data_IF_905977310816
#
_entry.id   IF_905977310816
#
_cell.length_a   1.000
_cell.length_b   1.000
_cell.length_c   1.000
_cell.angle_alpha   90.00
_cell.angle_beta   90.00
_cell.angle_gamma   90.00
#
_symmetry.space_group_name_H-M   'P 1'
#
loop_
_entity.id
_entity.type
_entity.pdbx_description
1 polymer ?
#
# COMPACT_ATOMS: atom_id res chain seq x y z
N UNK A 1 10.91 14.70 9.42
CA UNK A 1 10.19 14.91 10.70
C UNK A 1 11.51 15.96 11.80
N UNK A 2 11.08 16.77 12.54
CA UNK A 2 12.18 17.04 13.52
C UNK A 2 10.96 17.32 15.29
N UNK A 3 11.90 17.37 16.11
CA UNK A 3 11.54 17.43 17.67
C UNK A 3 10.31 18.51 17.63
N UNK A 4 8.87 18.14 17.97
CA UNK A 4 7.90 19.21 18.20
C UNK A 4 7.64 19.66 19.09
N UNK A 5 7.50 21.11 20.27
CA UNK A 5 7.38 20.85 21.33
C UNK A 5 5.62 21.05 21.02
N UNK A 6 5.01 20.82 20.09
CA UNK A 6 2.99 20.85 20.38
C UNK A 6 2.77 19.36 20.41
N UNK A 7 3.97 18.51 20.18
CA UNK A 7 3.60 17.34 20.12
C UNK A 7 3.10 16.71 21.55
N UNK A 8 1.78 15.42 21.62
CA UNK A 8 1.34 15.77 23.13
C UNK A 8 2.08 14.24 23.77
N UNK A 9 2.78 14.37 25.19
CA UNK A 9 3.61 13.40 25.20
C UNK A 9 3.07 12.41 25.86
N UNK A 10 1.71 12.71 26.37
CA UNK A 10 0.80 11.79 27.56
C UNK A 10 0.71 10.20 26.98
N UNK A 11 0.26 9.30 27.66
CA UNK A 11 0.03 8.08 27.38
C UNK A 11 -0.74 7.36 28.80
N UNK A 12 -1.37 6.08 28.16
CA UNK A 12 -2.60 5.95 28.77
C UNK A 12 -2.12 4.36 29.08
N UNK A 13 -2.08 3.41 30.08
CA UNK A 13 -2.33 2.55 30.63
C UNK A 13 -2.67 1.56 29.70
N UNK A 14 -3.19 0.48 28.90
CA UNK A 14 -3.71 -0.76 28.49
C UNK A 14 -3.03 -1.76 28.96
N UNK A 15 -3.98 -2.97 28.73
CA UNK A 15 -3.51 -4.44 29.30
C UNK A 15 -2.23 -4.56 28.52
N UNK A 16 -1.21 -5.15 29.66
CA UNK A 16 -0.15 -5.27 29.02
C UNK A 16 0.66 -4.19 28.04
N UNK A 17 0.63 -3.22 28.08
CA UNK A 17 1.03 -1.60 26.94
C UNK A 17 0.71 -0.43 27.53
N UNK A 18 0.80 0.38 26.97
CA UNK A 18 0.57 1.36 26.61
C UNK A 18 -0.11 2.13 25.32
N UNK A 19 -0.89 2.91 25.04
CA UNK A 19 -1.06 3.82 24.18
C UNK A 19 -1.27 5.36 24.44
N UNK A 20 -0.59 6.02 23.24
CA UNK A 20 0.08 7.51 23.05
C UNK A 20 -0.99 7.63 21.51
N UNK A 21 -1.20 9.16 21.43
CA UNK A 21 -1.42 9.72 20.86
C UNK A 21 -0.89 11.04 20.31
N UNK A 22 0.32 11.43 19.74
CA UNK A 22 0.74 12.59 19.67
C UNK A 22 0.13 13.93 19.08
N UNK A 23 -0.78 13.54 18.33
CA UNK A 23 -1.06 14.57 17.56
C UNK A 23 -2.72 14.49 17.77
N UNK A 24 -3.49 15.69 17.77
CA UNK A 24 -4.96 15.83 17.52
C UNK A 24 -5.64 15.46 16.55
N UNK A 25 -6.76 14.10 16.41
CA UNK A 25 -6.97 13.88 15.03
C UNK A 25 -6.16 12.56 14.46
N UNK A 26 -5.36 12.25 14.37
CA UNK A 26 -4.55 10.98 14.26
C UNK A 26 -5.30 9.92 15.62
N UNK A 27 -4.87 8.46 14.89
CA UNK A 27 -5.36 7.53 15.76
C UNK A 27 -4.10 7.19 16.96
N UNK A 28 -5.07 6.97 17.63
CA UNK A 28 -3.97 6.22 19.13
C UNK A 28 -3.16 5.31 18.49
N UNK A 29 -2.32 5.40 19.21
CA UNK A 29 -1.05 4.35 18.87
C UNK A 29 -0.68 3.22 20.09
N UNK A 30 -1.73 2.26 20.12
CA UNK A 30 -1.54 1.00 21.06
C UNK A 30 0.14 0.32 20.93
N UNK A 31 0.83 0.09 21.90
CA UNK A 31 1.89 -0.88 22.00
C UNK A 31 1.81 -1.96 23.40
N UNK A 32 1.76 -3.10 22.94
CA UNK A 32 1.22 -3.67 23.41
C UNK A 32 2.31 -5.66 23.76
N UNK A 33 2.43 -6.13 24.65
CA UNK A 33 3.24 -7.23 25.01
C UNK A 33 2.30 -8.37 25.20
N UNK A 34 2.37 -9.49 24.58
CA UNK A 34 1.73 -10.65 25.38
C UNK A 34 1.93 -11.73 26.33
N UNK A 35 3.06 -10.69 26.65
CA UNK A 35 3.47 -11.31 28.74
C UNK A 35 3.15 -9.86 29.45
N UNK A 36 3.22 -9.99 30.87
CA UNK A 36 3.14 -8.89 31.87
C UNK A 36 4.40 -8.41 31.95
N UNK A 37 4.67 -6.96 32.00
CA UNK A 37 5.62 -6.11 31.76
C UNK A 37 5.16 -4.74 33.04
N UNK A 38 6.58 -3.74 32.49
CA UNK A 38 6.38 -2.70 33.70
C UNK A 38 6.68 -1.92 31.67
N UNK A 39 6.05 -0.51 32.58
CA UNK A 39 6.43 0.44 31.47
C UNK A 39 6.88 1.98 32.18
N UNK A 40 8.09 1.99 31.76
CA UNK A 40 9.02 3.32 32.31
C UNK A 40 8.25 4.35 31.50
N UNK A 41 8.02 5.21 31.64
CA UNK A 41 7.97 6.55 30.98
C UNK A 41 8.96 7.64 31.13
N UNK A 42 10.14 7.73 30.19
CA UNK A 42 10.51 8.48 30.29
C UNK A 42 10.92 8.93 28.44
N UNK A 43 10.18 10.02 28.06
CA UNK A 43 10.00 10.48 27.17
C UNK A 43 11.36 11.40 26.58
N UNK A 44 11.73 10.97 25.60
CA UNK A 44 12.69 11.61 24.72
C UNK A 44 12.79 11.45 22.77
N UNK A 45 13.73 12.13 22.40
CA UNK A 45 13.85 12.55 20.90
C UNK A 45 15.23 11.74 21.16
N UNK A 46 15.09 10.95 20.13
CA UNK A 46 16.35 10.45 19.10
C UNK A 46 16.33 11.17 17.59
N UNK A 47 17.47 12.12 18.30
CA UNK A 47 17.39 13.31 17.33
C UNK A 47 18.68 13.00 16.11
N UNK A 48 18.25 13.41 15.12
CA UNK A 48 19.15 13.41 13.86
C UNK A 48 20.01 12.20 13.48
N UNK A 49 18.50 11.24 13.24
CA UNK A 49 18.92 10.06 12.49
C UNK A 49 19.23 10.31 11.09
N UNK A 50 19.88 9.87 10.29
CA UNK A 50 20.54 9.51 9.03
C UNK A 50 20.29 8.73 8.20
N UNK A 51 19.50 8.92 6.96
CA UNK A 51 19.22 8.28 6.09
C UNK A 51 20.47 8.13 5.07
N UNK A 52 21.57 7.90 4.53
CA UNK A 52 22.55 7.93 3.73
C UNK A 52 21.81 7.25 2.51
N UNK A 53 20.84 6.50 2.38
CA UNK A 53 20.68 6.33 1.07
C UNK A 53 19.45 7.49 0.21
N UNK A 54 18.69 8.04 1.11
CA UNK A 54 17.95 9.46 0.89
C UNK A 54 18.89 10.36 0.42
N UNK A 55 19.46 10.39 1.24
CA UNK A 55 21.11 11.74 0.74
C UNK A 55 21.36 11.28 -0.11
N UNK A 56 21.89 10.08 -0.78
CA UNK A 56 22.23 9.48 -1.83
C UNK A 56 21.66 9.99 -3.30
N UNK A 57 20.32 10.16 -2.83
CA UNK A 57 19.01 10.43 -3.77
C UNK A 57 18.41 11.80 -4.21
N UNK A 58 19.33 12.70 -3.26
CA UNK A 58 18.29 14.31 -3.38
C UNK A 58 17.46 14.46 -2.19
N UNK A 59 16.66 13.64 -1.24
CA UNK A 59 15.61 13.34 -0.19
C UNK A 59 16.38 14.27 0.94
N UNK A 60 15.39 14.56 1.50
CA UNK A 60 15.24 14.32 2.89
C UNK A 60 16.24 13.30 3.62
N UNK A 61 16.92 13.24 4.46
CA UNK A 61 17.84 12.28 5.11
C UNK A 61 17.58 12.10 6.58
N UNK A 62 16.95 13.37 7.04
CA UNK A 62 17.25 13.33 8.48
C UNK A 62 15.98 13.53 9.60
N UNK A 63 15.96 13.14 10.43
CA UNK A 63 15.00 12.78 11.45
C UNK A 63 14.97 12.84 12.64
N UNK A 64 14.23 13.63 13.33
CA UNK A 64 13.88 13.18 15.09
C UNK A 64 12.52 12.03 15.34
N UNK A 65 13.28 11.09 16.43
CA UNK A 65 11.90 10.00 15.98
C UNK A 65 11.70 10.19 17.83
N UNK A 66 10.46 10.02 18.48
CA UNK A 66 9.89 10.20 19.91
C UNK A 66 9.64 8.72 20.46
N UNK A 67 10.66 8.80 21.29
CA UNK A 67 10.24 7.42 22.44
C UNK A 67 9.29 8.31 23.62
N UNK A 68 8.37 7.51 24.18
CA UNK A 68 7.74 7.94 25.24
C UNK A 68 8.02 6.85 25.97
N UNK A 69 9.20 5.71 25.88
CA UNK A 69 9.73 5.14 27.15
C UNK A 69 10.31 3.79 27.04
N UNK A 70 10.48 3.09 27.75
CA UNK A 70 10.84 1.88 27.53
C UNK A 70 9.99 0.10 28.10
N UNK A 71 9.66 -0.60 27.70
CA UNK A 71 9.21 -1.69 28.46
C UNK A 71 10.35 -2.63 29.08
N UNK A 72 9.45 -3.13 30.59
CA UNK A 72 10.66 -3.49 30.77
C UNK A 72 10.16 -5.40 31.53
N UNK A 73 10.25 -6.36 30.71
CA UNK A 73 10.19 -7.75 31.33
C UNK A 73 10.78 -8.43 30.98
N UNK A 74 10.39 -9.74 32.18
CA UNK A 74 11.38 -10.98 32.59
C UNK A 74 11.05 -11.93 30.92
N UNK A 75 11.86 -12.52 30.48
CA UNK A 75 12.21 -13.61 29.79
C UNK A 75 13.23 -14.90 29.88
N UNK A 76 12.46 -16.15 30.00
CA UNK A 76 13.26 -17.54 30.61
C UNK A 76 13.73 -17.45 28.78
N UNK A 77 15.06 -18.36 29.52
CA UNK A 77 15.57 -19.62 28.17
C UNK A 77 14.49 -19.84 27.60
N UNK A 78 14.14 -19.62 26.09
CA UNK A 78 13.24 -20.88 25.30
C UNK A 78 11.65 -19.87 25.38
N UNK A 79 11.81 -18.80 25.65
CA UNK A 79 10.45 -18.46 26.11
C UNK A 79 10.44 -17.58 24.95
N UNK A 80 9.11 -16.51 24.21
CA UNK A 80 8.93 -15.61 23.14
C UNK A 80 8.52 -14.75 23.61
N UNK A 81 8.76 -13.33 23.28
CA UNK A 81 8.16 -12.43 23.59
C UNK A 81 7.64 -11.90 22.63
N UNK A 82 6.11 -11.57 22.24
CA UNK A 82 5.67 -10.62 21.06
C UNK A 82 5.13 -9.46 21.17
N UNK A 83 5.59 -8.63 20.82
CA UNK A 83 5.39 -6.82 20.31
C UNK A 83 4.41 -6.84 19.81
N UNK A 84 3.09 -5.73 19.92
CA UNK A 84 2.20 -5.44 18.65
C UNK A 84 2.31 -3.79 18.90
N UNK A 85 2.41 -3.00 17.72
CA UNK A 85 2.46 -1.90 17.96
C UNK A 85 1.58 -2.02 16.51
N UNK A 86 -0.19 -0.66 16.78
CA UNK A 86 -1.29 -0.77 16.57
C UNK A 86 -2.38 0.30 16.26
N UNK A 87 -3.08 0.51 15.55
CA UNK A 87 -4.25 1.72 15.65
C UNK A 87 -5.65 0.87 16.34
N UNK A 88 -5.10 0.03 16.93
CA UNK A 88 -6.56 -0.91 17.96
C UNK A 88 -5.42 -1.70 18.99
N UNK A 89 -6.42 -1.53 19.77
CA UNK A 89 -6.12 -2.55 21.06
C UNK A 89 -5.92 -4.01 20.77
N UNK A 90 -5.16 -4.42 20.83
CA UNK A 90 -5.18 -6.26 20.80
C UNK A 90 -5.36 -6.87 22.23
N UNK A 91 -6.17 -8.31 22.37
CA UNK A 91 -5.86 -8.68 24.00
C UNK A 91 -4.41 -9.26 23.76
N UNK A 92 -3.50 -8.96 24.73
CA UNK A 92 -2.46 -9.86 24.82
C UNK A 92 -2.28 -11.23 24.87
N UNK A 93 -3.12 -11.85 25.41
CA UNK A 93 -3.29 -13.60 25.16
C UNK A 93 -3.60 -13.60 23.62
N UNK A 94 -4.14 -12.90 22.68
CA UNK A 94 -4.33 -13.29 21.35
C UNK A 94 -2.94 -13.77 20.67
N UNK A 95 -2.13 -12.35 20.89
CA UNK A 95 -1.02 -12.01 19.98
C UNK A 95 0.11 -12.56 19.95
N UNK A 96 0.61 -13.90 20.27
CA UNK A 96 1.07 -15.04 20.19
C UNK A 96 0.61 -16.07 19.35
N UNK A 97 -0.91 -15.87 19.27
CA UNK A 97 -1.98 -16.60 18.02
C UNK A 97 -2.04 -16.24 16.95
N UNK A 98 -1.87 -14.94 17.17
CA UNK A 98 -1.92 -13.37 15.71
C UNK A 98 -0.89 -13.67 15.18
N UNK A 99 0.19 -13.82 16.26
CA UNK A 99 1.63 -13.62 15.07
C UNK A 99 1.98 -14.98 14.29
N UNK A 100 1.65 -16.25 15.33
CA UNK A 100 1.78 -17.74 14.53
C UNK A 100 0.68 -17.47 13.31
N UNK A 101 -0.33 -17.10 13.07
CA UNK A 101 -1.32 -16.91 12.29
C UNK A 101 -0.64 -15.98 10.98
N UNK A 102 -0.24 -14.93 11.14
CA UNK A 102 0.13 -14.10 10.21
C UNK A 102 1.88 -15.36 9.35
N UNK A 103 2.20 -15.63 10.75
CA UNK A 103 3.36 -16.18 10.07
C UNK A 103 3.74 -17.54 8.86
N UNK A 104 2.12 -17.92 9.54
CA UNK A 104 1.54 -19.08 8.68
C UNK A 104 0.92 -19.29 7.45
N UNK A 105 0.41 -17.92 7.27
CA UNK A 105 0.15 -17.20 5.68
C UNK A 105 0.85 -16.50 5.28
N UNK A 106 1.97 -16.50 5.33
CA UNK A 106 3.05 -15.80 4.63
C UNK A 106 3.72 -17.10 4.18
N UNK A 107 4.24 -16.85 2.79
CA UNK A 107 4.98 -17.55 1.77
C UNK A 107 6.25 -17.47 2.69
N UNK A 108 7.02 -18.99 2.66
CA UNK A 108 8.48 -19.16 3.52
C UNK A 108 9.03 -18.58 2.29
N UNK A 109 10.58 -17.57 2.92
CA UNK A 109 11.53 -16.70 2.58
C UNK A 109 13.00 -18.27 2.33
N UNK A 110 12.52 -18.96 1.43
CA UNK A 110 13.47 -19.87 1.47
C UNK A 110 13.99 -20.32 0.15
N UNK A 111 13.64 -19.03 -0.83
CA UNK A 111 14.00 -18.87 -2.17
C UNK A 111 13.88 -17.87 -2.53
N UNK A 112 14.51 -17.26 -3.53
CA UNK A 112 14.54 -15.70 -4.31
C UNK A 112 13.30 -15.65 -4.88
N UNK A 113 12.41 -16.56 -5.28
CA UNK A 113 11.17 -16.64 -6.00
C UNK A 113 10.36 -15.76 -5.15
N UNK A 114 10.36 -16.65 -4.00
CA UNK A 114 9.21 -16.71 -2.68
C UNK A 114 9.56 -15.39 -1.87
N UNK A 115 11.13 -14.72 -1.99
CA UNK A 115 11.30 -13.78 -1.43
C UNK A 115 10.87 -12.63 -2.44
N UNK A 116 10.37 -12.69 -3.60
CA UNK A 116 9.95 -11.40 -5.14
C UNK A 116 8.39 -11.83 -4.18
N UNK A 117 7.54 -13.00 -4.20
CA UNK A 117 6.14 -12.86 -3.81
C UNK A 117 5.75 -11.99 -2.35
N UNK A 118 6.82 -12.47 -2.09
CA UNK A 118 6.53 -11.76 -0.21
C UNK A 118 6.56 -10.42 -0.72
N UNK A 119 7.54 -9.61 -1.68
CA UNK A 119 7.75 -8.70 -1.88
C UNK A 119 6.69 -7.83 -2.22
N UNK A 120 6.12 -9.00 -3.42
CA UNK A 120 4.61 -8.30 -4.18
C UNK A 120 3.59 -8.24 -3.18
N UNK A 121 3.34 -8.99 -2.31
CA UNK A 121 2.12 -9.06 -1.21
C UNK A 121 2.28 -7.81 -0.94
N UNK A 122 3.17 -6.88 -0.70
CA UNK A 122 3.33 -5.44 0.23
C UNK A 122 2.89 -4.44 -0.59
N UNK A 123 2.87 -4.60 -1.51
CA UNK A 123 2.24 -3.26 -2.51
C UNK A 123 1.04 -3.44 -2.36
N UNK A 124 0.02 -4.64 -2.40
CA UNK A 124 -1.16 -4.57 -2.30
C UNK A 124 -2.03 -4.33 -0.87
N UNK A 125 -3.42 -3.36 -0.89
CA UNK A 125 -3.70 -2.95 0.07
C UNK A 125 -5.57 -2.82 -0.15
N UNK A 126 -6.01 -3.21 0.39
CA UNK A 126 -7.09 -3.77 0.59
C UNK A 126 -8.20 -2.65 1.31
N UNK A 127 -9.05 -1.69 0.85
CA UNK A 127 -9.74 -1.17 1.81
C UNK A 127 -11.41 -1.06 1.41
N UNK A 128 -11.74 -1.84 2.13
CA UNK A 128 -13.25 -2.66 2.27
C UNK A 128 -13.45 -3.44 0.96
N UNK A 129 -14.28 -3.22 0.16
CA UNK A 129 -14.27 -4.29 -0.83
C UNK A 129 -13.48 -3.38 -2.59
N UNK A 130 -12.73 -2.63 -1.96
CA UNK A 130 -11.57 -1.68 -3.09
C UNK A 130 -10.17 -2.44 -2.79
N UNK A 131 -9.63 -2.96 -3.89
CA UNK A 131 -7.95 -3.18 -4.07
C UNK A 131 -7.51 -2.15 -4.71
N UNK A 132 -6.25 -2.25 -4.31
CA UNK A 132 -5.18 -0.87 -4.57
C UNK A 132 -3.93 -1.54 -4.95
N UNK A 133 -3.02 -1.34 -5.83
CA UNK A 133 -1.55 -1.00 -5.70
C UNK A 133 -0.79 -0.01 -5.37
N UNK A 134 0.01 -0.35 -4.12
CA UNK A 134 0.45 1.72 -3.32
C UNK A 134 2.09 1.53 -4.52
N UNK A 135 2.26 2.77 -4.90
CA UNK A 135 3.33 3.05 -5.67
C UNK A 135 5.00 2.79 -5.01
N UNK A 136 4.66 2.98 -3.23
CA UNK A 136 5.72 2.73 -2.44
C UNK A 136 5.27 3.13 -1.11
N UNK A 137 6.26 2.79 -0.56
CA UNK A 137 6.00 2.94 1.14
C UNK A 137 7.09 4.45 1.79
N UNK A 138 6.74 4.87 2.61
CA UNK A 138 5.19 5.07 3.25
C UNK A 138 4.39 5.85 2.67
N UNK A 139 5.26 7.04 1.77
CA UNK A 139 4.54 7.88 0.62
C UNK A 139 3.43 8.41 0.07
N UNK A 140 3.77 7.43 -0.73
CA UNK A 140 3.08 6.89 -2.13
C UNK A 140 1.93 6.88 -1.44
N UNK A 141 1.19 6.67 -2.59
CA UNK A 141 -0.61 6.15 -2.69
C UNK A 141 -0.48 5.63 -3.72
N UNK A 142 -1.55 4.89 -4.40
CA UNK A 142 -1.89 4.72 -5.73
C UNK A 142 -2.08 5.16 -6.66
N UNK A 143 -0.91 5.39 -7.61
CA UNK A 143 -0.76 5.95 -8.49
C UNK A 143 -1.41 5.47 -9.71
N UNK A 144 -1.84 5.92 -10.88
CA UNK A 144 -3.06 4.72 -11.98
C UNK A 144 -1.72 4.61 -12.93
N UNK A 145 -0.47 5.57 -13.10
CA UNK A 145 0.63 4.80 -13.95
C UNK A 145 1.22 3.73 -13.29
N UNK A 146 1.70 4.16 -11.61
CA UNK A 146 2.38 2.76 -11.38
C UNK A 146 1.29 1.50 -10.84
N UNK A 147 0.14 1.57 -10.93
CA UNK A 147 -0.78 0.93 -10.46
C UNK A 147 -0.88 -0.16 -12.22
N UNK A 148 -0.70 0.31 -13.49
CA UNK A 148 -0.93 -0.40 -14.87
C UNK A 148 0.00 -1.15 -14.78
N UNK A 149 1.27 -0.09 -14.40
CA UNK A 149 2.54 -0.81 -15.09
C UNK A 149 3.34 -1.97 -14.52
N UNK A 150 2.91 -2.32 -12.68
CA UNK A 150 3.45 -3.26 -12.43
C UNK A 150 2.71 -4.34 -11.19
N UNK A 151 1.10 -4.04 -12.18
CA UNK A 151 0.08 -5.06 -11.88
C UNK A 151 0.44 -6.32 -12.24
N UNK A 152 0.86 -6.67 -13.50
CA UNK A 152 0.89 -7.61 -14.26
C UNK A 152 2.10 -8.08 -13.58
N UNK A 153 2.85 -7.87 -13.15
CA UNK A 153 4.08 -8.53 -12.32
C UNK A 153 4.27 -8.09 -11.17
N UNK A 154 3.04 -8.05 -10.16
CA UNK A 154 2.93 -8.29 -8.96
C UNK A 154 1.88 -8.83 -8.52
N UNK A 155 1.20 -9.45 -9.52
CA UNK A 155 -0.15 -10.64 -9.91
C UNK A 155 0.06 -11.84 -10.86
N UNK A 156 -0.17 -11.41 -11.91
CA UNK A 156 0.02 -11.81 -12.87
C UNK A 156 1.44 -13.13 -13.14
N UNK A 157 2.44 -12.60 -12.95
CA UNK A 157 3.91 -13.44 -12.71
C UNK A 157 4.49 -13.89 -11.30
N UNK A 158 3.55 -14.00 -10.45
CA UNK A 158 3.28 -14.94 -9.35
C UNK A 158 2.07 -15.74 -8.81
N UNK A 159 1.80 -16.02 -10.21
CA UNK A 159 0.34 -17.08 -10.54
C UNK A 159 -0.56 -16.61 -9.89
N UNK A 160 -1.14 -15.45 -9.77
CA UNK A 160 -2.47 -14.58 -8.44
C UNK A 160 -3.19 -13.56 -9.59
N UNK A 161 -3.62 -14.89 -10.39
CA UNK A 161 -4.72 -13.93 -11.65
C UNK A 161 -5.66 -13.35 -10.53
N UNK A 162 -6.27 -13.87 -9.14
CA UNK A 162 -7.73 -13.19 -9.01
C UNK A 162 -7.28 -11.92 -8.27
N UNK A 163 -6.13 -11.64 -8.05
CA UNK A 163 -5.62 -10.46 -7.14
C UNK A 163 -5.48 -9.19 -8.46
N UNK A 164 -5.32 -9.82 -9.22
CA UNK A 164 -4.88 -8.78 -10.91
C UNK A 164 -6.99 -8.56 -10.74
N UNK A 165 -7.90 -9.76 -10.82
CA UNK A 165 -8.55 -9.21 -10.94
C UNK A 165 -9.70 -8.78 -10.12
N UNK A 166 -9.43 -8.19 -8.79
CA UNK A 166 -9.88 -8.15 -7.74
C UNK A 166 -9.46 -5.77 -7.69
N UNK A 167 -7.87 -6.22 -8.05
CA UNK A 167 -7.37 -4.64 -8.40
C UNK A 167 -8.62 -3.91 -8.84
N UNK A 168 -8.34 -4.78 -10.73
CA UNK A 168 -9.26 -4.52 -11.95
C UNK A 168 -10.23 -4.16 -11.58
N UNK A 169 -11.08 -4.74 -10.90
CA UNK A 169 -12.29 -4.05 -10.39
C UNK A 169 -12.36 -2.96 -10.02
N UNK A 170 -11.26 -2.54 -8.62
CA UNK A 170 -11.31 -0.91 -8.25
C UNK A 170 -11.00 -0.23 -9.74
N UNK A 171 -9.96 -0.39 -10.29
CA UNK A 171 -9.69 0.28 -11.40
C UNK A 171 -10.22 0.49 -12.72
N UNK A 172 -10.70 -0.19 -12.71
CA UNK A 172 -12.14 0.11 -13.98
C UNK A 172 -13.38 0.78 -13.81
N UNK A 173 -13.80 0.74 -12.52
CA UNK A 173 -14.92 1.89 -11.84
C UNK A 173 -14.12 3.33 -12.01
N UNK A 174 -12.33 3.31 -11.49
CA UNK A 174 -12.27 4.85 -11.22
C UNK A 174 -11.80 4.94 -13.00
N UNK A 175 -11.66 4.29 -13.77
CA UNK A 175 -11.34 4.53 -15.20
C UNK A 175 -12.89 5.10 -16.20
N UNK A 176 -14.06 4.22 -15.60
CA UNK A 176 -15.35 4.59 -15.99
C UNK A 176 -15.94 6.50 -15.32
N UNK A 177 -15.10 6.60 -13.99
CA UNK A 177 -15.80 8.02 -13.39
C UNK A 177 -14.86 9.24 -14.53
N UNK A 178 -13.70 8.85 -14.60
CA UNK A 178 -12.72 9.20 -15.45
C UNK A 178 -13.11 9.90 -16.84
N UNK A 179 -13.78 8.99 -17.47
CA UNK A 179 -13.83 8.80 -18.76
C UNK A 179 -15.61 9.88 -18.77
N UNK A 180 -15.89 9.22 -18.15
CA UNK A 180 -17.05 10.10 -17.91
C UNK A 180 -17.51 11.85 -17.54
N UNK A 181 -16.14 12.15 -16.96
CA UNK A 181 -15.95 13.36 -16.10
C UNK A 181 -16.45 13.29 -15.13
N UNK A 182 -16.98 12.08 -14.24
CA UNK A 182 -17.40 12.84 -13.01
C UNK A 182 -16.40 12.44 -11.99
N UNK A 183 -16.38 13.82 -10.68
CA UNK A 183 -15.27 12.96 -9.91
C UNK A 183 -14.98 12.24 -8.94
N UNK A 184 -13.33 11.63 -8.74
CA UNK A 184 -13.30 10.17 -8.12
C UNK A 184 -13.67 9.74 -7.00
N UNK A 185 -14.43 8.75 -7.06
CA UNK A 185 -15.15 7.90 -5.55
C UNK A 185 -13.44 6.90 -4.98
N UNK A 186 -12.93 6.86 -5.83
CA UNK A 186 -11.37 6.17 -5.23
C UNK A 186 -10.39 6.52 -5.54
N UNK A 187 -9.64 5.73 -4.36
CA UNK A 187 -7.87 6.82 -3.94
C UNK A 187 -6.70 5.99 -5.34
N UNK A 188 -7.45 6.42 -6.19
CA UNK A 188 -6.07 6.05 -7.69
C UNK A 188 -6.16 7.52 -8.04
N UNK A 189 -4.60 7.89 -7.99
CA UNK A 189 -4.63 9.65 -8.27
C UNK A 189 -3.84 9.45 -9.35
N UNK A 190 -3.81 10.45 -10.20
CA UNK A 190 -3.00 10.93 -11.51
C UNK A 190 -3.62 10.10 -12.34
N UNK A 191 -4.58 10.00 -12.43
CA UNK A 191 -5.74 9.04 -13.94
C UNK A 191 -5.71 10.15 -15.03
N UNK A 192 -5.62 11.41 -14.82
CA UNK A 192 -5.40 12.41 -16.23
C UNK A 192 -4.21 12.11 -16.89
N UNK A 193 -3.30 11.39 -16.12
CA UNK A 193 -1.57 11.59 -17.24
C UNK A 193 -2.41 11.16 -18.44
N UNK A 194 -1.52 11.36 -19.49
CA UNK A 194 -1.38 11.00 -20.97
C UNK A 194 -1.56 9.51 -21.09
N UNK A 195 -0.17 8.53 -20.25
CA UNK A 195 -0.50 7.43 -20.75
C UNK A 195 -0.96 6.37 -20.15
N UNK A 196 -1.75 7.11 -19.36
CA UNK A 196 -2.27 5.69 -18.03
C UNK A 196 -3.12 5.05 -18.78
N UNK A 197 -4.76 5.46 -19.72
CA UNK A 197 -5.19 4.45 -20.21
C UNK A 197 -4.73 3.81 -20.97
N UNK A 198 -3.19 3.98 -21.70
CA UNK A 198 -2.71 3.16 -22.25
C UNK A 198 -1.88 1.85 -21.84
N UNK A 199 -1.27 2.43 -19.98
CA UNK A 199 -1.59 1.31 -19.53
C UNK A 199 -1.94 0.69 -18.87
N UNK A 200 -3.13 0.90 -18.97
CA UNK A 200 -4.38 -0.27 -18.87
C UNK A 200 -4.69 -1.10 -19.81
N UNK A 201 -4.42 -0.44 -20.81
CA UNK A 201 -4.74 -1.46 -22.30
C UNK A 201 -3.39 -2.31 -22.20
N UNK A 202 -2.45 -1.99 -21.63
CA UNK A 202 -1.32 -3.27 -21.96
C UNK A 202 -1.18 -3.79 -20.74
N UNK A 203 -1.42 -3.59 -19.39
CA UNK A 203 -2.48 -4.50 -18.47
C UNK A 203 -3.14 -5.47 -18.84
N UNK A 204 -4.35 -5.26 -19.36
CA UNK A 204 -4.82 -5.98 -20.32
C UNK A 204 -4.73 -7.19 -21.40
N UNK A 205 -3.87 -6.23 -21.70
CA UNK A 205 -3.28 -7.41 -22.79
C UNK A 205 -1.78 -8.08 -22.32
N UNK A 206 -1.12 -7.93 -21.17
CA UNK A 206 -0.98 -9.03 -20.30
C UNK A 206 -1.58 -10.29 -19.85
N UNK A 207 -2.93 -9.51 -19.61
CA UNK A 207 -3.99 -10.87 -18.47
C UNK A 207 -4.52 -11.39 -20.04
N UNK A 208 -4.69 -11.04 -21.28
CA UNK A 208 -4.96 -11.73 -22.19
C UNK A 208 -4.18 -12.58 -22.72
N UNK A 209 -2.76 -12.82 -22.23
CA UNK A 209 -1.68 -13.71 -22.61
C UNK A 209 -1.33 -14.86 -21.75
N UNK A 210 -1.77 -14.62 -20.34
CA UNK A 210 -1.67 -15.20 -19.19
C UNK A 210 -2.45 -16.55 -19.34
N UNK A 211 -3.98 -15.95 -19.80
CA UNK A 211 -5.43 -16.58 -19.67
C UNK A 211 -5.54 -17.00 -21.17
N UNK A 212 -6.92 -15.95 -21.96
CA UNK A 212 -6.91 -16.04 -22.93
C UNK A 212 -7.17 -14.41 -24.10
N UNK A 213 -7.53 -14.18 -24.86
CA UNK A 213 -7.61 -13.48 -25.32
C UNK A 213 -9.33 -13.35 -25.24
N UNK A 214 -10.14 -14.41 -25.63
CA UNK A 214 -11.88 -14.45 -25.22
C UNK A 214 -11.98 -14.26 -24.06
N UNK A 215 -11.42 -14.74 -23.29
CA UNK A 215 -11.94 -14.34 -21.23
C UNK A 215 -11.79 -13.09 -21.47
N UNK A 216 -10.38 -12.20 -21.60
CA UNK A 216 -10.12 -10.97 -21.44
C UNK A 216 -11.39 -10.19 -22.20
N UNK A 217 -11.79 -10.68 -23.19
CA UNK A 217 -12.67 -9.67 -23.82
C UNK A 217 -13.79 -10.40 -23.25
N UNK A 218 -14.31 -11.36 -22.83
CA UNK A 218 -15.91 -11.45 -22.08
C UNK A 218 -15.39 -10.19 -20.65
N UNK A 219 -14.72 -10.38 -20.38
CA UNK A 219 -14.26 -9.99 -18.71
C UNK A 219 -14.30 -8.31 -19.01
N UNK A 220 -13.32 -7.42 -19.92
CA UNK A 220 -12.72 -6.38 -20.44
C UNK A 220 -13.11 -5.85 -21.79
N UNK A 221 -13.77 -6.24 -22.46
CA UNK A 221 -14.10 -6.00 -23.63
C UNK A 221 -14.72 -4.38 -23.48
N UNK A 222 -16.12 -4.50 -23.20
CA UNK A 222 -17.02 -3.01 -22.81
C UNK A 222 -15.64 -2.14 -22.33
N UNK A 223 -14.93 -2.82 -21.32
CA UNK A 223 -13.71 -1.34 -20.55
C UNK A 223 -12.91 -0.77 -21.99
N UNK A 224 -12.38 -1.70 -22.82
CA UNK A 224 -11.73 -1.63 -24.10
C UNK A 224 -12.17 -0.59 -24.75
N UNK A 225 -13.36 -1.17 -24.98
CA UNK A 225 -14.52 -0.28 -25.77
C UNK A 225 -14.61 1.67 -25.71
N UNK A 226 -14.90 1.32 -24.36
CA UNK A 226 -15.11 2.87 -23.51
C UNK A 226 -13.73 3.42 -24.05
N UNK A 227 -12.55 3.24 -23.42
CA UNK A 227 -11.69 3.86 -23.63
C UNK A 227 -10.91 4.34 -25.13
N UNK A 228 -11.36 3.00 -26.09
CA UNK A 228 -11.37 3.39 -27.24
C UNK A 228 -11.74 4.55 -27.68
N UNK A 229 -13.26 4.76 -27.28
CA UNK A 229 -14.59 5.74 -27.94
C UNK A 229 -13.71 6.97 -27.28
N UNK A 230 -13.20 6.97 -26.13
CA UNK A 230 -13.00 8.48 -25.46
C UNK A 230 -11.58 8.86 -25.63
N UNK A 231 -10.65 7.72 -26.42
CA UNK A 231 -9.72 8.76 -27.07
C UNK A 231 -9.72 9.19 -28.42
N UNK A 232 -10.61 8.20 -29.59
CA UNK A 232 -11.14 8.66 -30.29
C UNK A 232 -12.26 10.46 -30.54
N UNK A 233 -12.80 10.66 -29.22
CA UNK A 233 -13.71 11.37 -28.73
C UNK A 233 -13.01 12.56 -28.63
N UNK A 234 -12.04 13.15 -28.78
CA UNK A 234 -10.67 13.81 -28.38
C UNK A 234 -11.05 14.77 -27.27
N UNK A 235 -11.87 14.04 -26.24
CA UNK A 235 -11.84 14.41 -24.68
C UNK A 235 -11.05 14.98 -23.55
N UNK A 236 -9.95 13.96 -24.23
CA UNK A 236 -8.91 14.01 -23.29
C UNK A 236 -7.93 15.33 -23.64
N UNK A 237 -7.60 15.98 -22.82
CA UNK A 237 -6.45 17.43 -23.32
C UNK A 237 -5.32 16.90 -23.86
N UNK A 238 -4.40 16.16 -23.30
CA UNK A 238 -3.27 15.43 -23.73
C UNK A 238 -2.93 14.30 -24.62
N UNK A 239 -4.01 13.62 -24.95
CA UNK A 239 -4.03 11.89 -25.74
C UNK A 239 -5.41 11.69 -26.25
N UNK A 240 -5.19 11.98 -27.46
CA UNK A 240 -5.97 11.40 -28.72
C UNK A 240 -5.44 11.13 -30.26
N UNK A 241 -6.24 10.47 -31.17
CA UNK A 241 -6.11 9.92 -32.41
C UNK A 241 -5.76 10.91 -33.06
N UNK A 242 -4.29 11.50 -33.23
CA UNK A 242 -4.52 12.22 -34.84
C UNK A 242 -4.19 11.49 -36.23
N UNK A 243 -4.55 12.67 -37.31
CA UNK A 243 -4.75 12.40 -38.70
C UNK A 243 -4.03 10.91 -39.22
N UNK A 244 -3.02 10.97 -39.06
CA UNK A 244 -2.12 10.34 -39.62
C UNK A 244 -2.19 8.93 -39.09
N UNK A 245 -3.52 8.57 -37.93
CA UNK A 245 -3.12 7.37 -37.19
C UNK A 245 -2.39 6.67 -36.06
N UNK A 246 -1.59 7.92 -36.03
CA UNK A 246 -0.59 7.95 -34.43
C UNK A 246 -1.54 8.36 -33.15
N UNK A 247 -1.43 8.00 -32.17
CA UNK A 247 -1.50 8.30 -31.04
C UNK A 247 -0.70 9.79 -30.37
N UNK A 248 -1.00 10.63 -30.42
CA UNK A 248 -0.54 11.63 -29.99
C UNK A 248 -0.69 11.66 -28.02
N UNK A 249 0.71 11.77 -27.05
CA UNK A 249 0.50 12.09 -25.82
C UNK A 249 1.31 12.93 -25.82
N UNK A 250 1.03 14.04 -24.52
CA UNK A 250 1.54 15.27 -24.15
C UNK A 250 1.76 15.26 -22.52
#
# INVERSE_FOLDING_TARGET
>A
THENPQANRDYQLVENGVKTCMYPGYPELFMQLNKKNEFHYQPDWYRGIEYPKEQERGYDFNEDLYVPGYFEVDIKKGESIVFSAGISEISPRKLKQTFEAEVADRTPRDSFYHCLQNSAHQFHNKQGENHYVLAGYPWFKCRARDLFVSLPGLTLAVDEQDEFEDVMVTAEKAIREFISGEPSSYKIYEMEDPDVLLWAVWALQQYAKETSREQCRQKYGRLLEDIMDYIRSRKHDNLFLHENGLLYAN
#
